data_IF_835536148655
#
_entry.id   IF_835536148655
#
_cell.length_a   1.000
_cell.length_b   1.000
_cell.length_c   1.000
_cell.angle_alpha   90.00
_cell.angle_beta   90.00
_cell.angle_gamma   90.00
#
_symmetry.space_group_name_H-M   'P 1'
#
loop_
_entity.id
_entity.type
_entity.pdbx_description
1 polymer ?
#
# COMPACT_ATOMS: atom_id res chain seq x y z
N UNK A 1 16.03 10.93 4.17
CA UNK A 1 16.37 10.46 4.58
C UNK A 1 16.35 9.17 5.82
N UNK A 2 15.85 9.89 6.90
CA UNK A 2 16.03 9.12 7.98
C UNK A 2 14.70 8.27 8.07
N UNK A 3 13.53 8.14 7.48
CA UNK A 3 12.33 7.43 7.05
C UNK A 3 13.18 6.48 6.24
N UNK A 4 14.25 6.73 5.05
CA UNK A 4 14.64 5.39 4.45
C UNK A 4 15.29 4.74 4.92
N UNK A 5 16.23 4.98 6.01
CA UNK A 5 16.85 3.95 7.17
C UNK A 5 16.04 3.03 7.63
N UNK A 6 14.88 3.34 8.09
CA UNK A 6 13.76 2.77 8.61
C UNK A 6 13.24 1.11 7.95
N UNK A 7 13.50 1.88 6.58
CA UNK A 7 13.05 0.54 5.75
C UNK A 7 14.04 -0.01 5.41
N UNK A 8 15.15 0.35 5.25
CA UNK A 8 16.59 -0.91 5.25
C UNK A 8 16.88 -0.96 5.90
N UNK A 9 16.29 -0.76 7.00
CA UNK A 9 16.73 -1.53 8.56
C UNK A 9 15.56 -2.80 8.60
N UNK A 10 15.11 -2.50 8.59
CA UNK A 10 13.41 -3.70 8.66
C UNK A 10 13.73 -4.95 7.61
N UNK A 11 14.31 -4.12 6.29
CA UNK A 11 14.85 -5.52 5.11
C UNK A 11 15.63 -6.66 5.60
N UNK A 12 16.71 -5.58 6.69
CA UNK A 12 18.23 -6.44 6.88
C UNK A 12 17.39 -7.45 8.19
N UNK A 13 16.79 -6.42 8.42
CA UNK A 13 16.45 -7.57 10.19
C UNK A 13 14.97 -8.59 9.96
N UNK A 14 14.24 -8.24 8.93
CA UNK A 14 13.10 -9.11 8.67
C UNK A 14 13.45 -10.07 7.70
N UNK A 15 14.86 -9.96 6.61
CA UNK A 15 14.37 -10.76 5.04
C UNK A 15 13.37 -10.50 4.41
N UNK A 16 12.39 -9.73 4.90
CA UNK A 16 10.71 -9.34 4.07
C UNK A 16 11.67 -9.37 2.86
N UNK A 17 10.50 -9.70 1.35
CA UNK A 17 10.60 -9.10 0.23
C UNK A 17 10.09 -7.61 -0.24
N UNK A 18 8.93 -6.90 0.34
CA UNK A 18 8.24 -6.06 0.73
C UNK A 18 7.99 -5.14 2.06
N UNK A 19 9.16 -4.15 2.07
CA UNK A 19 8.90 -3.06 3.25
C UNK A 19 7.99 -2.04 2.54
N UNK A 20 6.98 -1.77 3.59
CA UNK A 20 6.00 -0.42 3.42
C UNK A 20 5.87 0.32 4.69
N UNK A 21 6.51 1.80 4.02
CA UNK A 21 6.58 2.55 5.31
C UNK A 21 4.95 3.51 5.64
N UNK A 22 4.43 2.79 7.01
CA UNK A 22 3.03 2.81 6.97
C UNK A 22 3.07 4.06 7.91
N UNK A 23 1.88 5.08 7.25
CA UNK A 23 1.23 5.95 8.04
C UNK A 23 0.65 6.04 9.03
N UNK A 24 0.04 5.13 9.20
CA UNK A 24 -1.07 4.64 10.21
C UNK A 24 -0.45 3.78 11.78
N UNK A 25 0.27 3.00 11.61
CA UNK A 25 0.81 2.01 12.86
C UNK A 25 1.28 3.15 13.84
N UNK A 26 1.29 4.18 13.84
CA UNK A 26 1.48 5.07 15.64
C UNK A 26 0.70 6.29 15.25
N UNK A 27 0.33 6.46 14.31
CA UNK A 27 -0.67 7.32 14.79
C UNK A 27 0.06 8.74 14.67
N UNK A 28 1.15 9.16 14.33
CA UNK A 28 1.72 10.02 14.47
C UNK A 28 2.10 10.93 12.95
N UNK A 29 1.78 12.03 12.98
CA UNK A 29 1.69 12.73 11.95
C UNK A 29 0.44 13.80 11.53
N UNK A 30 0.27 13.90 10.23
CA UNK A 30 -0.74 14.22 9.18
C UNK A 30 -1.98 13.35 9.87
N UNK A 31 -2.86 14.11 10.62
CA UNK A 31 -4.32 13.58 10.54
C UNK A 31 -4.88 13.96 9.02
N UNK A 32 -5.86 12.90 8.70
CA UNK A 32 -6.60 12.81 7.35
C UNK A 32 -8.17 13.14 7.92
N UNK A 33 -9.39 13.90 6.76
CA UNK A 33 -10.33 14.21 7.29
C UNK A 33 -10.92 12.79 7.46
N UNK A 34 -12.19 12.82 8.10
CA UNK A 34 -13.29 11.82 8.20
C UNK A 34 -13.73 10.70 6.80
N UNK A 35 -13.96 11.28 5.81
CA UNK A 35 -13.89 10.20 4.78
C UNK A 35 -12.71 9.55 4.69
N UNK A 36 -12.05 9.99 4.51
CA UNK A 36 -10.32 9.61 4.04
C UNK A 36 -10.32 8.35 5.20
N UNK A 37 -10.26 8.29 6.57
CA UNK A 37 -10.29 7.33 7.00
C UNK A 37 -11.32 6.12 6.93
N UNK A 38 -12.05 6.17 6.75
CA UNK A 38 -13.59 5.23 6.12
C UNK A 38 -13.03 4.52 5.16
N UNK A 39 -12.35 5.32 3.97
CA UNK A 39 -11.70 4.71 2.63
C UNK A 39 -10.48 4.01 3.33
N UNK A 40 -9.63 4.07 4.16
CA UNK A 40 -8.61 3.90 4.48
C UNK A 40 -9.08 2.23 5.11
N UNK A 41 -9.86 2.53 6.20
CA UNK A 41 -10.09 1.50 7.03
C UNK A 41 -10.91 0.21 6.03
N UNK A 42 -11.99 0.80 4.73
CA UNK A 42 -12.40 -0.03 3.61
C UNK A 42 -11.28 -0.73 3.24
N UNK A 43 -10.45 0.16 2.21
CA UNK A 43 -9.26 -0.54 1.59
C UNK A 43 -8.28 -1.94 2.69
N UNK A 44 -8.24 -1.38 3.90
CA UNK A 44 -7.57 -2.48 4.90
C UNK A 44 -8.41 -3.48 5.19
N UNK A 45 -9.68 -3.61 5.45
CA UNK A 45 -10.65 -4.40 5.11
C UNK A 45 -10.64 -5.67 3.82
N UNK A 46 -10.53 -4.68 2.93
CA UNK A 46 -10.77 -5.35 1.53
C UNK A 46 -9.20 -6.52 1.37
N UNK A 47 -8.11 -5.52 1.52
CA UNK A 47 -6.89 -6.07 1.03
C UNK A 47 -6.52 -7.65 2.30
N UNK A 48 -7.11 -6.80 3.47
CA UNK A 48 -7.62 -8.48 4.48
C UNK A 48 -8.20 -9.59 3.67
N UNK A 49 -9.43 -9.68 3.41
CA UNK A 49 -9.88 -10.62 2.79
C UNK A 49 -8.95 -11.22 1.83
N UNK A 50 -8.84 -10.32 0.67
CA UNK A 50 -8.37 -11.02 -0.05
C UNK A 50 -6.56 -11.54 -0.32
N UNK A 51 -6.12 -11.26 0.81
CA UNK A 51 -4.58 -11.15 1.11
C UNK A 51 -4.50 -12.20 2.35
N UNK A 52 -5.45 -12.23 3.31
CA UNK A 52 -5.17 -12.76 4.78
C UNK A 52 -4.26 -12.15 5.44
N UNK A 53 -3.92 -11.37 4.86
CA UNK A 53 -2.44 -10.22 5.51
C UNK A 53 -3.06 -8.85 6.29
N UNK A 54 -2.49 -8.94 7.58
CA UNK A 54 -3.15 -7.28 8.27
C UNK A 54 -2.14 -6.58 7.57
N UNK A 55 -2.54 -5.41 6.94
CA UNK A 55 -1.95 -4.54 5.71
C UNK A 55 -2.83 -3.19 6.15
N UNK A 56 -1.96 -1.93 7.15
CA UNK A 56 -2.64 -1.22 7.41
C UNK A 56 -2.48 0.25 6.57
N UNK A 57 -1.44 0.27 5.53
CA UNK A 57 -1.45 1.43 5.23
C UNK A 57 -1.24 0.76 3.44
N UNK A 58 -2.01 0.12 2.77
CA UNK A 58 -2.48 -0.53 1.57
C UNK A 58 -2.08 0.36 0.22
N UNK A 59 -2.59 1.96 0.88
CA UNK A 59 -2.42 3.32 -0.42
C UNK A 59 -0.44 4.19 -0.32
N UNK A 60 -0.01 3.42 0.93
CA UNK A 60 1.58 3.90 0.87
C UNK A 60 2.34 3.56 -0.48
N UNK A 61 2.77 4.21 -0.95
CA UNK A 61 3.71 4.34 -2.66
C UNK A 61 5.08 4.51 -1.78
N UNK A 62 5.14 4.58 -0.22
CA UNK A 62 6.65 4.51 0.44
C UNK A 62 6.93 3.28 0.33
N UNK A 63 7.87 2.09 -0.70
CA UNK A 63 7.97 1.22 -0.18
C UNK A 63 9.44 0.88 -0.72
N UNK A 64 9.94 0.24 -0.04
CA UNK A 64 11.32 -1.29 -0.58
C UNK A 64 10.66 -2.62 -0.77
N UNK A 65 11.53 -2.69 -1.94
CA UNK A 65 11.21 -3.77 -2.85
C UNK A 65 12.14 -4.68 -2.80
N UNK A 66 12.72 -5.65 -2.35
CA UNK A 66 13.34 -6.88 -2.66
C UNK A 66 13.74 -7.45 -4.25
N UNK A 67 14.77 -7.93 -4.35
CA UNK A 67 14.76 -8.46 -5.94
C UNK A 67 13.61 -9.27 -6.45
N UNK A 68 13.22 -10.42 -5.75
CA UNK A 68 12.19 -11.26 -5.93
C UNK A 68 10.53 -10.21 -5.75
N UNK A 69 10.56 -9.48 -5.37
CA UNK A 69 9.54 -8.69 -5.68
C UNK A 69 9.63 -7.55 -7.22
N UNK A 70 11.30 -7.22 -7.02
CA UNK A 70 11.51 -6.32 -7.89
C UNK A 70 10.96 -6.84 -9.41
N UNK A 71 11.29 -8.61 -9.47
CA UNK A 71 11.80 -9.04 -10.44
C UNK A 71 10.02 -9.46 -11.34
N UNK A 72 9.11 -9.78 -10.42
CA UNK A 72 7.59 -9.61 -10.36
C UNK A 72 7.24 -8.82 -10.54
N UNK A 73 7.31 -7.48 -9.75
CA UNK A 73 6.68 -6.16 -10.38
C UNK A 73 7.17 -5.82 -11.89
N UNK A 74 8.64 -6.47 -12.65
CA UNK A 74 8.77 -5.99 -14.21
C UNK A 74 8.38 -6.91 -14.91
N UNK A 75 7.52 -7.87 -14.58
CA UNK A 75 6.77 -8.93 -15.31
C UNK A 75 5.47 -8.35 -15.27
N UNK A 76 5.18 -7.97 -14.39
CA UNK A 76 3.01 -7.23 -13.66
C UNK A 76 2.67 -6.44 -13.09
N UNK A 77 3.62 -5.48 -13.22
CA UNK A 77 3.15 -4.11 -12.44
C UNK A 77 1.75 -3.59 -12.86
N UNK A 78 0.88 -3.45 -12.18
CA UNK A 78 -0.83 -2.98 -12.29
C UNK A 78 0.01 -1.54 -12.77
N UNK A 79 -1.10 -1.09 -14.04
CA UNK A 79 -0.77 0.40 -14.25
C UNK A 79 -1.37 1.36 -13.76
N UNK A 80 -3.08 0.52 -13.50
CA UNK A 80 -4.13 2.07 -12.97
C UNK A 80 -3.70 2.35 -11.70
N UNK A 81 -3.65 1.44 -10.62
CA UNK A 81 -3.89 1.63 -9.61
C UNK A 81 -2.80 0.76 -8.54
N UNK A 82 -1.14 1.04 -8.92
CA UNK A 82 -0.10 0.23 -8.59
C UNK A 82 0.31 -0.23 -6.98
N UNK A 83 -0.73 1.18 -5.87
CA UNK A 83 -0.34 0.75 -4.72
C UNK A 83 -1.02 -0.42 -4.25
N UNK A 84 -2.46 -0.49 -3.80
CA UNK A 84 -3.31 -1.78 -3.56
C UNK A 84 -3.33 -2.66 -4.31
N UNK A 85 -3.23 -2.59 -5.16
CA UNK A 85 -2.65 -3.93 -6.54
C UNK A 85 -1.63 -4.70 -6.02
N UNK A 86 -0.66 -4.30 -6.51
CA UNK A 86 0.38 -5.01 -6.08
C UNK A 86 1.22 -5.69 -4.70
N UNK A 87 0.06 -5.19 -3.37
CA UNK A 87 0.07 -5.77 -2.76
C UNK A 87 -0.63 -7.05 -2.70
N UNK A 88 -1.87 -7.27 -3.33
CA UNK A 88 -2.55 -8.43 -3.82
C UNK A 88 -2.10 -9.15 -4.27
N UNK A 89 -0.84 -8.68 -5.31
CA UNK A 89 -0.54 -9.78 -6.71
C UNK A 89 1.11 -9.84 -5.69
N UNK A 90 1.80 -9.38 -4.91
CA UNK A 90 2.97 -9.86 -4.08
C UNK A 90 2.85 -10.78 -3.06
N UNK A 91 1.35 -10.84 -2.07
CA UNK A 91 0.77 -11.24 -1.34
C UNK A 91 0.71 -12.88 -1.96
N UNK A 92 -0.03 -12.90 -3.20
CA UNK A 92 -0.64 -13.78 -3.91
C UNK A 92 0.75 -15.24 -4.44
N UNK A 93 1.52 -14.22 -4.84
CA UNK A 93 2.71 -14.98 -5.64
C UNK A 93 3.86 -15.57 -3.92
N UNK A 94 3.36 -15.31 -2.67
CA UNK A 94 4.44 -15.93 -1.61
C UNK A 94 5.31 -15.33 -1.30
N UNK A 95 5.27 -13.66 -1.82
CA UNK A 95 6.15 -12.84 -0.91
C UNK A 95 6.14 -12.37 0.52
N UNK A 96 6.81 -12.09 1.31
CA UNK A 96 6.62 -11.53 2.84
C UNK A 96 6.46 -9.69 2.59
N UNK A 97 5.93 -9.37 3.23
CA UNK A 97 5.05 -8.39 3.30
C UNK A 97 5.47 -7.79 4.98
N UNK A 98 6.36 -6.86 5.06
CA UNK A 98 6.29 -6.25 6.67
C UNK A 98 6.13 -4.84 6.37
N UNK A 99 5.15 -4.42 7.23
CA UNK A 99 4.89 -2.59 7.56
C UNK A 99 5.95 -1.95 8.44
N UNK A 100 6.34 -1.17 8.33
CA UNK A 100 7.10 0.12 10.04
C UNK A 100 6.62 1.61 9.43
N UNK A 101 6.28 2.01 11.01
CA UNK A 101 5.76 3.48 10.61
C UNK A 101 7.02 4.33 10.84
N UNK A 102 6.47 5.09 9.60
CA UNK A 102 6.85 6.66 9.17
C UNK A 102 6.19 7.42 9.74
N UNK A 103 6.60 8.92 9.59
CA UNK A 103 6.17 9.94 9.83
C UNK A 103 6.34 10.63 8.31
N UNK A 104 5.06 10.95 7.88
CA UNK A 104 5.35 11.98 6.75
C UNK A 104 5.21 12.98 7.13
N UNK A 105 5.83 14.15 5.97
CA UNK A 105 5.33 15.53 6.48
C UNK A 105 4.42 15.58 5.36
N UNK A 106 3.61 17.07 5.74
CA UNK A 106 2.17 17.21 5.09
C UNK A 106 3.29 17.87 3.31
N UNK A 107 2.37 17.51 2.68
CA UNK A 107 2.94 17.95 1.32
C UNK A 107 2.94 19.49 1.48
N UNK A 108 3.99 19.97 0.76
CA UNK A 108 4.34 21.81 0.38
C UNK A 108 3.63 22.24 -0.52
N UNK A 109 3.11 21.78 -1.13
CA UNK A 109 2.43 21.03 -2.66
C UNK A 109 1.78 20.68 -3.29
N UNK A 110 0.41 20.94 -4.35
CA UNK A 110 -0.10 20.23 -5.34
C UNK A 110 -2.04 19.99 -4.19
N UNK A 111 -2.34 19.89 -5.62
CA UNK A 111 -3.87 19.23 -4.96
C UNK A 111 -4.18 17.86 -4.80
N UNK A 112 -4.93 17.65 -3.80
CA UNK A 112 -5.35 16.37 -3.58
C UNK A 112 -6.08 15.87 -4.74
N UNK A 113 -5.62 14.31 -5.28
CA UNK A 113 -6.61 13.83 -6.91
C UNK A 113 -7.33 13.14 -5.97
N UNK A 114 -8.14 13.31 -5.04
CA UNK A 114 -8.86 12.48 -4.07
C UNK A 114 -9.84 13.78 -3.85
N UNK A 115 -10.62 14.02 -4.06
CA UNK A 115 -11.57 15.11 -3.41
C UNK A 115 -12.78 15.48 -4.30
N UNK A 116 -13.65 14.75 -2.99
CA UNK A 116 -15.45 14.40 -3.17
C UNK A 116 -15.50 13.82 -4.17
N UNK A 117 -16.73 13.58 -5.32
CA UNK A 117 -17.66 12.68 -6.03
C UNK A 117 -16.43 11.43 -6.65
N UNK A 118 -15.36 12.06 -6.53
CA UNK A 118 -14.06 11.21 -6.98
C UNK A 118 -13.76 10.16 -6.48
N UNK A 119 -14.00 10.26 -4.98
CA UNK A 119 -13.60 9.21 -3.70
C UNK A 119 -14.41 8.33 -4.32
N UNK A 120 -15.45 8.31 -4.47
CA UNK A 120 -16.43 7.45 -3.95
C UNK A 120 -16.56 6.33 -5.79
N UNK A 121 -16.31 7.09 -6.92
CA UNK A 121 -15.58 6.44 -8.28
C UNK A 121 -14.00 5.70 -7.84
N UNK A 122 -13.18 6.42 -7.59
CA UNK A 122 -12.06 5.84 -7.21
C UNK A 122 -12.20 4.59 -5.97
N UNK A 123 -13.11 4.71 -5.09
CA UNK A 123 -13.19 3.28 -4.37
C UNK A 123 -13.77 2.39 -5.33
N UNK A 124 -14.68 2.76 -5.84
CA UNK A 124 -15.59 1.46 -6.88
C UNK A 124 -14.06 0.78 -7.76
N UNK A 125 -13.43 1.53 -8.72
CA UNK A 125 -12.88 1.14 -9.56
C UNK A 125 -11.20 0.41 -8.77
N UNK A 126 -11.31 1.09 -7.91
CA UNK A 126 -9.83 0.25 -6.67
C UNK A 126 -10.39 -0.80 -6.24
N UNK A 127 -11.84 -1.14 -6.01
CA UNK A 127 -12.13 -2.04 -5.63
C UNK A 127 -12.38 -3.07 -6.84
N UNK A 128 -13.16 -3.25 -7.74
CA UNK A 128 -13.01 -4.08 -9.13
C UNK A 128 -11.28 -4.35 -9.85
N UNK A 129 -10.81 -3.38 -9.34
CA UNK A 129 -8.96 -3.92 -9.87
C UNK A 129 -8.64 -5.15 -8.89
N UNK A 130 -8.93 -4.52 -7.59
CA UNK A 130 -8.69 -5.15 -6.67
C UNK A 130 -8.89 -6.66 -6.71
N UNK A 131 -9.97 -7.05 -7.43
CA UNK A 131 -10.62 -8.05 -6.90
C UNK A 131 -10.30 -9.06 -8.89
N UNK A 132 -9.93 -8.33 -9.42
CA UNK A 132 -9.69 -8.68 -10.82
C UNK A 132 -7.98 -8.87 -10.62
N UNK A 133 -7.43 -8.03 -9.88
CA UNK A 133 -5.91 -8.45 -9.60
C UNK A 133 -5.84 -10.41 -8.67
N UNK A 134 -7.16 -10.21 -8.47
CA UNK A 134 -7.10 -11.39 -6.99
C UNK A 134 -7.62 -12.61 -8.19
N UNK A 135 -7.92 -12.14 -8.82
CA UNK A 135 -8.59 -13.76 -9.91
C UNK A 135 -8.02 -13.79 -11.16
N UNK A 136 -7.09 -12.93 -11.43
CA UNK A 136 -6.01 -12.92 -12.22
C UNK A 136 -4.73 -14.06 -12.39
N UNK A 137 -4.73 -14.97 -13.25
CA UNK A 137 -3.94 -16.23 -12.83
C UNK A 137 -2.59 -15.50 -13.03
N UNK A 138 -1.40 -15.57 -11.93
CA UNK A 138 -0.20 -15.30 -12.17
C UNK A 138 1.00 -16.00 -12.55
#
# INVERSE_FOLDING_TARGET
PAEVNKLLQAALDTNADVIIGSRFLNREGFQTSFVRRLGIKYFHWLNRILTHKSIHDTTSGFRLLGIRAIKLAAAYYPDDYPEPESLIFFSRAGLTIKEVPVVMRKRQGGKSSIAGFSTLFYMTKVTLSSILSYVRKI
#
